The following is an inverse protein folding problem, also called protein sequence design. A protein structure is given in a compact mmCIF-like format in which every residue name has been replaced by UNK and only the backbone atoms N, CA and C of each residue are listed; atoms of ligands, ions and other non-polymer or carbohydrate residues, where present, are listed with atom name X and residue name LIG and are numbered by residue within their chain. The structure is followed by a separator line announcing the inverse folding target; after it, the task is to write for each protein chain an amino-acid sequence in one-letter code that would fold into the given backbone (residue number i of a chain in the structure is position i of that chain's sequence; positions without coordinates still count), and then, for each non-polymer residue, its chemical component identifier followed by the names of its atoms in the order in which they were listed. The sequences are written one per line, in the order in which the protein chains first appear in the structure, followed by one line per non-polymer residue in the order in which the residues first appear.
data_IF_968385265239
#
_entry.id   IF_968385265239
#
_cell.length_a   1.000
_cell.length_b   1.000
_cell.length_c   1.000
_cell.angle_alpha   90.00
_cell.angle_beta   90.00
_cell.angle_gamma   90.00
#
_symmetry.space_group_name_H-M   'P 1'
#
loop_
_entity.id
_entity.type
_entity.pdbx_description
1 polymer ?
#
# COMPACT_ATOMS: atom_id res chain seq x y z
N UNK A 1 11.19 46.79 -23.18
CA UNK A 1 12.23 45.82 -23.77
C UNK A 1 12.91 45.25 -23.22
N UNK A 2 13.20 46.20 -22.01
CA UNK A 2 15.15 45.57 -21.07
C UNK A 2 13.77 44.06 -20.14
N UNK A 3 12.85 44.68 -19.58
CA UNK A 3 12.37 43.70 -18.84
C UNK A 3 11.94 42.34 -19.39
N UNK A 4 11.48 42.43 -20.75
CA UNK A 4 11.03 41.27 -21.56
C UNK A 4 12.16 40.07 -21.88
N UNK A 5 13.43 41.25 -21.92
CA UNK A 5 14.42 40.30 -22.61
C UNK A 5 15.19 39.25 -21.02
N UNK A 6 14.84 40.62 -20.02
CA UNK A 6 15.64 39.90 -18.91
C UNK A 6 14.40 38.93 -18.80
N UNK A 7 13.22 38.74 -18.73
CA UNK A 7 12.38 37.74 -18.13
C UNK A 7 12.75 36.26 -19.10
N UNK A 8 13.03 36.80 -20.40
CA UNK A 8 13.16 35.51 -21.59
C UNK A 8 14.64 34.83 -20.92
N UNK A 9 15.68 35.67 -20.50
CA UNK A 9 16.75 35.36 -20.17
C UNK A 9 16.84 34.02 -19.12
N UNK A 10 15.68 34.79 -17.77
CA UNK A 10 15.39 33.56 -16.91
C UNK A 10 14.97 32.90 -16.91
N UNK A 11 13.82 32.82 -17.76
CA UNK A 11 12.78 31.73 -18.14
C UNK A 11 13.85 30.60 -18.58
N UNK A 12 14.97 31.13 -19.86
CA UNK A 12 15.93 29.82 -20.54
C UNK A 12 16.56 29.28 -19.76
N UNK A 13 17.35 30.27 -18.74
CA UNK A 13 18.20 29.93 -17.50
C UNK A 13 17.37 28.78 -16.50
N UNK A 14 16.22 28.89 -16.43
CA UNK A 14 15.31 27.37 -15.61
C UNK A 14 15.08 26.60 -16.64
N UNK A 15 14.57 26.83 -18.12
CA UNK A 15 14.70 25.74 -18.53
C UNK A 15 15.36 24.99 -18.84
N UNK A 16 16.47 25.84 -19.24
CA UNK A 16 18.02 24.87 -19.91
C UNK A 16 18.69 23.70 -18.03
N UNK A 17 19.11 24.84 -17.07
CA UNK A 17 18.87 23.83 -15.94
C UNK A 17 18.14 22.64 -16.06
N UNK A 18 16.33 22.89 -15.58
CA UNK A 18 15.92 21.79 -15.93
C UNK A 18 15.88 20.54 -16.73
N UNK A 19 16.10 20.81 -18.00
CA UNK A 19 16.71 19.99 -18.96
C UNK A 19 17.76 19.72 -18.85
N UNK A 20 18.68 20.04 -17.94
CA UNK A 20 20.19 19.01 -17.76
C UNK A 20 20.34 18.98 -16.64
N UNK A 21 19.56 18.58 -15.63
CA UNK A 21 18.87 18.18 -14.56
C UNK A 21 18.19 16.90 -14.70
N UNK A 22 17.23 16.74 -15.47
CA UNK A 22 16.24 15.90 -15.84
C UNK A 22 17.25 14.85 -17.09
N UNK A 23 17.97 15.07 -17.79
CA UNK A 23 18.76 14.59 -18.30
C UNK A 23 20.38 13.30 -17.56
N UNK A 24 20.57 14.16 -16.61
CA UNK A 24 21.43 13.70 -15.19
C UNK A 24 20.96 12.84 -14.51
N UNK A 25 19.33 12.56 -13.95
CA UNK A 25 18.67 12.28 -13.22
C UNK A 25 18.47 10.97 -13.94
N UNK A 26 17.76 11.38 -15.40
CA UNK A 26 17.93 9.74 -16.41
C UNK A 26 18.60 8.93 -16.27
N UNK A 27 20.02 9.68 -16.80
CA UNK A 27 21.19 9.67 -16.66
C UNK A 27 21.95 8.41 -15.81
N UNK A 28 21.38 8.89 -14.41
CA UNK A 28 21.44 8.18 -13.32
C UNK A 28 20.79 6.73 -13.18
N UNK A 29 19.40 7.11 -13.23
CA UNK A 29 18.49 5.68 -13.05
C UNK A 29 18.72 5.17 -14.49
N UNK A 30 19.08 4.79 -15.56
CA UNK A 30 19.25 3.81 -16.80
C UNK A 30 20.73 3.25 -16.17
N UNK A 31 21.37 3.35 -15.26
CA UNK A 31 22.51 2.41 -15.16
C UNK A 31 22.12 1.69 -14.08
N UNK A 32 21.06 1.38 -13.57
CA UNK A 32 20.21 0.50 -12.61
C UNK A 32 19.52 -0.99 -13.35
N UNK A 33 19.43 -1.34 -13.09
CA UNK A 33 18.98 -2.97 -14.05
C UNK A 33 17.37 -2.06 -14.18
N UNK A 34 17.30 -2.58 -15.58
CA UNK A 34 15.62 -2.17 -16.31
C UNK A 34 15.33 -3.53 -16.58
N UNK A 35 14.03 -3.75 -16.90
CA UNK A 35 13.44 -4.90 -18.18
C UNK A 35 13.79 -3.92 -19.57
N UNK A 36 14.48 -4.45 -20.75
CA UNK A 36 14.69 -4.34 -21.74
C UNK A 36 13.18 -4.23 -22.45
N UNK A 37 12.88 -3.13 -23.24
CA UNK A 37 11.71 -2.10 -23.92
C UNK A 37 10.95 -1.13 -23.75
N UNK A 38 12.54 -0.30 -23.07
CA UNK A 38 11.58 1.22 -22.52
C UNK A 38 10.52 2.01 -23.76
N UNK A 39 9.67 2.18 -23.82
CA UNK A 39 9.16 3.31 -24.53
C UNK A 39 9.03 4.57 -23.80
N UNK A 40 9.00 5.63 -24.58
CA UNK A 40 9.10 6.99 -23.78
C UNK A 40 7.47 7.72 -23.52
N UNK A 41 6.99 6.87 -23.80
CA UNK A 41 5.91 7.77 -23.41
C UNK A 41 5.24 6.86 -22.29
N UNK A 42 5.08 5.35 -22.25
CA UNK A 42 4.61 4.36 -20.88
C UNK A 42 5.91 4.32 -19.79
N UNK A 43 7.27 4.56 -20.62
CA UNK A 43 8.30 3.91 -19.85
C UNK A 43 8.33 1.89 -20.18
N UNK A 44 8.69 1.17 -18.98
CA UNK A 44 8.57 -0.26 -19.18
C UNK A 44 7.26 -0.21 -18.10
N UNK A 45 6.05 0.27 -17.85
CA UNK A 45 4.86 -0.01 -17.16
C UNK A 45 4.12 -1.10 -18.25
N UNK A 46 4.11 -0.45 -19.24
CA UNK A 46 3.43 -1.46 -20.37
C UNK A 46 4.27 -3.14 -20.81
N UNK A 47 4.87 -3.15 -19.70
CA UNK A 47 5.56 -4.97 -19.84
C UNK A 47 5.17 -5.38 -18.44
N UNK A 48 4.63 -4.78 -18.03
CA UNK A 48 3.99 -5.17 -16.54
C UNK A 48 2.57 -6.06 -16.90
N UNK A 49 2.50 -7.30 -16.39
CA UNK A 49 1.48 -7.63 -16.76
C UNK A 49 -0.01 -7.75 -15.83
N UNK A 50 0.34 -7.00 -14.96
CA UNK A 50 -1.01 -6.43 -13.87
C UNK A 50 -0.71 -6.80 -12.75
N UNK A 51 -1.92 -6.01 -11.62
CA UNK A 51 -1.70 -6.54 -10.40
C UNK A 51 -2.08 -7.75 -9.87
N UNK A 52 -1.99 -8.74 -10.39
CA UNK A 52 -2.43 -10.28 -10.70
C UNK A 52 -0.69 -11.01 -10.37
N UNK A 53 -1.64 -12.67 -10.27
CA UNK A 53 -0.64 -13.73 -10.04
C UNK A 53 0.72 -13.63 -11.37
N UNK A 54 -0.19 -13.12 -12.81
CA UNK A 54 1.24 -13.12 -13.05
C UNK A 54 2.33 -11.97 -13.12
N UNK A 55 1.72 -10.72 -12.43
CA UNK A 55 2.47 -9.26 -12.20
C UNK A 55 3.38 -10.22 -11.09
N UNK A 56 3.07 -10.87 -10.30
CA UNK A 56 3.59 -11.09 -8.69
C UNK A 56 4.74 -12.40 -9.31
N UNK A 57 4.52 -13.29 -10.48
CA UNK A 57 5.73 -14.55 -11.30
C UNK A 57 6.48 -13.30 -11.68
N UNK A 58 6.13 -12.56 -12.59
CA UNK A 58 7.46 -11.28 -13.37
C UNK A 58 8.36 -10.82 -12.05
N UNK A 59 7.43 -10.02 -11.34
CA UNK A 59 8.66 -9.52 -9.98
C UNK A 59 9.34 -10.72 -9.37
N UNK A 60 9.00 -12.09 -9.37
CA UNK A 60 9.56 -12.93 -9.02
C UNK A 60 10.95 -13.50 -10.00
N UNK A 61 10.68 -13.10 -11.29
CA UNK A 61 11.34 -13.60 -12.13
C UNK A 61 12.61 -12.61 -12.37
N UNK A 62 12.23 -11.19 -12.05
CA UNK A 62 13.25 -10.26 -11.83
C UNK A 62 13.83 -10.23 -10.93
N UNK A 63 13.59 -10.76 -9.78
CA UNK A 63 14.21 -11.02 -8.52
C UNK A 63 15.31 -12.05 -8.24
N UNK A 64 14.77 -12.82 -9.31
CA UNK A 64 15.83 -13.95 -9.66
C UNK A 64 16.89 -13.39 -10.50
N UNK A 65 16.40 -12.46 -11.33
CA UNK A 65 17.82 -12.42 -12.76
C UNK A 65 18.33 -11.48 -11.42
N UNK A 66 18.41 -10.26 -10.90
CA UNK A 66 18.57 -9.43 -10.54
C UNK A 66 19.19 -9.75 -8.90
N UNK A 67 19.76 -9.09 -8.70
CA UNK A 67 20.21 -9.48 -7.06
C UNK A 67 20.11 -8.24 -6.13
N UNK A 68 19.73 -7.37 -6.37
CA UNK A 68 19.70 -6.14 -5.16
C UNK A 68 18.45 -5.98 -5.50
N UNK A 69 18.36 -5.03 -6.60
CA UNK A 69 16.71 -4.39 -7.09
C UNK A 69 16.51 -4.20 -8.43
N UNK A 70 15.81 -4.43 -9.15
CA UNK A 70 15.44 -3.84 -10.37
C UNK A 70 14.29 -2.31 -10.38
N UNK A 71 14.36 -1.55 -11.83
CA UNK A 71 13.67 -0.79 -12.06
C UNK A 71 12.75 -0.43 -13.03
N UNK A 72 11.70 -0.44 -12.52
CA UNK A 72 10.25 0.30 -13.63
C UNK A 72 10.36 1.56 -14.19
N UNK A 73 9.74 1.46 -14.86
CA UNK A 73 10.01 3.19 -15.41
C UNK A 73 7.87 3.42 -15.74
N UNK A 74 7.65 4.51 -15.18
CA UNK A 74 5.56 5.14 -15.82
C UNK A 74 6.17 5.80 -16.29
N UNK A 75 6.01 5.66 -17.40
CA UNK A 75 6.58 6.88 -18.40
C UNK A 75 8.21 8.01 -18.58
N UNK A 76 8.50 8.77 -18.58
CA UNK A 76 9.90 9.70 -19.03
C UNK A 76 10.27 9.83 -17.71
N UNK A 77 8.88 10.13 -16.39
CA UNK A 77 9.60 10.73 -15.45
C UNK A 77 9.99 10.14 -14.16
N UNK A 78 9.12 8.88 -13.81
CA UNK A 78 8.82 8.16 -12.54
C UNK A 78 9.98 6.77 -12.82
N UNK A 79 10.81 6.78 -11.83
CA UNK A 79 11.65 5.69 -11.95
C UNK A 79 10.88 4.81 -10.72
N UNK A 80 10.56 3.84 -10.55
CA UNK A 80 9.86 3.65 -9.37
C UNK A 80 10.76 2.04 -8.93
N UNK A 81 11.47 2.12 -8.20
CA UNK A 81 12.48 1.10 -7.82
C UNK A 81 12.09 0.27 -7.06
N UNK A 82 12.35 -1.23 -7.34
CA UNK A 82 11.84 -2.58 -6.43
C UNK A 82 12.64 -3.21 -5.97
N UNK A 83 13.15 -3.00 -4.61
CA UNK A 83 14.11 -3.48 -3.75
C UNK A 83 13.93 -4.86 -3.25
N UNK A 84 14.26 -5.85 -2.91
CA UNK A 84 13.91 -7.29 -2.61
C UNK A 84 15.22 -7.59 -1.53
N UNK A 85 16.40 -7.34 -1.57
CA UNK A 85 17.63 -7.70 -0.77
C UNK A 85 17.76 -7.66 -0.13
N UNK A 86 17.93 -8.15 1.58
CA UNK A 86 17.82 -7.88 3.10
C UNK A 86 18.58 -6.50 2.90
N UNK A 87 20.11 -6.53 2.38
CA UNK A 87 21.14 -5.52 2.72
C UNK A 87 20.81 -4.33 2.15
N UNK A 88 19.65 -4.04 1.08
CA UNK A 88 19.47 -2.95 0.59
C UNK A 88 18.13 -3.14 1.45
N UNK A 89 16.87 -3.42 1.67
CA UNK A 89 16.27 -3.35 2.48
C UNK A 89 16.26 -2.86 4.01
N UNK A 90 17.58 -3.50 4.86
CA UNK A 90 17.74 -2.90 6.00
C UNK A 90 18.51 -1.61 5.91
N UNK A 91 18.97 -0.74 5.14
CA UNK A 91 19.10 0.69 4.86
C UNK A 91 17.66 1.11 4.38
N UNK A 92 16.91 0.93 3.73
CA UNK A 92 15.73 1.62 3.33
C UNK A 92 14.96 1.78 4.98
N UNK A 93 14.28 0.80 5.39
CA UNK A 93 13.39 0.48 6.16
C UNK A 93 13.64 0.73 7.42
N UNK A 94 15.35 1.05 7.63
CA UNK A 94 16.09 1.92 9.02
C UNK A 94 15.84 3.02 8.61
N UNK A 95 15.43 3.83 7.56
CA UNK A 95 15.35 5.05 7.36
C UNK A 95 14.31 5.54 8.15
N UNK A 96 14.11 7.22 8.38
CA UNK A 96 12.60 7.83 8.89
C UNK A 96 12.38 8.41 7.65
N UNK A 97 12.71 7.88 6.28
CA UNK A 97 12.42 8.84 5.19
C UNK A 97 10.57 9.15 5.54
N UNK A 98 10.09 9.99 4.53
CA UNK A 98 8.83 9.93 4.55
C UNK A 98 7.99 9.13 3.37
N UNK A 99 7.04 8.46 3.72
CA UNK A 99 6.40 7.51 2.87
C UNK A 99 5.98 8.13 1.55
N UNK A 100 6.13 7.65 0.36
CA UNK A 100 6.05 8.78 -0.64
C UNK A 100 4.73 8.99 -1.44
N UNK A 101 4.92 10.58 -1.41
CA UNK A 101 3.39 11.32 -1.94
C UNK A 101 4.15 11.97 -2.56
N UNK A 102 3.33 12.09 -3.80
CA UNK A 102 2.88 12.16 -5.28
C UNK A 102 2.34 13.23 -5.97
N UNK A 103 2.96 14.32 -5.94
CA UNK A 103 1.62 15.56 -6.86
C UNK A 103 1.93 14.96 -8.44
N UNK A 104 2.36 13.92 -8.72
CA UNK A 104 2.61 13.92 -10.44
C UNK A 104 1.58 12.40 -10.88
N UNK A 105 1.60 11.54 -9.87
CA UNK A 105 0.93 9.99 -10.06
C UNK A 105 0.85 9.70 -8.53
N UNK A 106 -0.69 9.63 -8.26
CA UNK A 106 -1.17 9.31 -6.64
C UNK A 106 -0.68 8.01 -6.61
N UNK A 107 0.12 7.86 -5.22
CA UNK A 107 0.82 6.80 -4.77
C UNK A 107 -0.41 5.97 -3.66
N UNK A 108 -0.93 4.75 -3.53
CA UNK A 108 -1.11 3.58 -2.88
C UNK A 108 -1.78 4.82 -1.61
N UNK A 109 -0.66 5.13 -0.83
CA UNK A 109 -0.62 6.51 0.19
C UNK A 109 -1.59 7.58 0.13
N UNK A 110 -1.71 8.18 -1.25
CA UNK A 110 -2.60 9.40 -1.63
C UNK A 110 -3.97 9.03 -1.67
N UNK A 111 -4.04 8.01 -2.68
CA UNK A 111 -5.32 7.06 -2.27
C UNK A 111 -6.19 6.77 -1.15
N UNK A 112 -5.54 6.13 -0.30
CA UNK A 112 -6.02 6.40 0.95
C UNK A 112 -6.28 7.50 1.60
N UNK A 113 -5.79 8.56 1.99
CA UNK A 113 -6.04 9.48 2.54
C UNK A 113 -7.47 10.29 2.18
N UNK A 114 -8.38 10.26 1.34
CA UNK A 114 -9.84 10.22 1.35
C UNK A 114 -10.91 9.70 2.44
N UNK A 115 -10.17 8.65 2.96
CA UNK A 115 -11.18 7.68 3.72
C UNK A 115 -11.29 7.37 4.90
N UNK A 116 -9.59 7.22 4.98
CA UNK A 116 -8.70 6.74 6.33
C UNK A 116 -7.94 8.32 6.78
N UNK A 117 -8.07 9.21 6.42
CA UNK A 117 -7.41 10.54 6.83
C UNK A 117 -6.43 9.75 6.88
N UNK A 118 -5.34 11.59 7.50
CA UNK A 118 -3.42 11.25 8.17
C UNK A 118 -4.06 11.02 9.43
N UNK A 119 -4.37 9.52 9.42
CA UNK A 119 -3.74 8.31 10.19
C UNK A 119 -2.30 7.89 10.59
N UNK A 120 -1.95 6.82 11.45
CA UNK A 120 -0.84 6.55 11.94
C UNK A 120 -0.09 5.50 10.54
N UNK A 121 -0.60 5.19 9.94
CA UNK A 121 -0.67 4.18 8.33
C UNK A 121 0.15 5.18 7.63
N UNK A 122 -0.75 6.62 7.45
CA UNK A 122 -0.67 7.95 6.06
C UNK A 122 0.34 8.76 6.51
N UNK A 123 0.16 9.56 7.59
CA UNK A 123 0.63 10.21 8.12
C UNK A 123 2.43 10.20 8.45
N UNK A 124 3.14 10.76 7.97
CA UNK A 124 4.94 11.51 8.09
C UNK A 124 5.05 12.15 9.27
N UNK A 125 6.33 12.12 9.40
CA UNK A 125 7.20 13.27 10.21
C UNK A 125 6.50 13.12 11.75
N UNK A 126 6.63 14.96 12.15
CA UNK A 126 5.65 14.71 13.84
C UNK A 126 4.53 14.26 14.26
N UNK A 127 3.59 13.96 12.86
CA UNK A 127 2.62 13.83 13.05
C UNK A 127 2.15 12.53 13.36
N UNK A 128 2.85 11.66 12.63
CA UNK A 128 3.31 10.00 12.73
C UNK A 128 3.76 9.85 13.91
N UNK A 129 5.39 10.77 14.56
CA UNK A 129 5.76 10.14 15.76
C UNK A 129 4.97 10.24 16.80
N UNK A 130 4.27 11.71 16.71
CA UNK A 130 3.13 11.82 17.57
C UNK A 130 1.64 10.57 17.78
N UNK A 131 1.39 10.32 16.62
CA UNK A 131 0.19 9.49 16.75
C UNK A 131 0.52 8.01 17.11
N UNK A 132 1.82 7.39 16.53
CA UNK A 132 2.70 5.79 17.39
C UNK A 132 2.88 6.68 18.54
N UNK A 133 3.56 7.28 19.01
CA UNK A 133 3.68 7.33 20.68
C UNK A 133 2.41 7.03 21.53
N UNK A 134 1.32 7.73 20.80
CA UNK A 134 -0.39 7.78 21.40
C UNK A 134 -0.79 6.01 21.42
N UNK A 135 -0.06 5.56 20.31
CA UNK A 135 -1.09 4.15 20.16
C UNK A 135 -0.08 3.29 20.88
N UNK A 136 0.63 3.15 20.85
CA UNK A 136 2.15 1.77 21.00
C UNK A 136 1.47 1.34 22.22
N UNK A 137 1.29 2.32 23.26
CA UNK A 137 0.58 1.46 24.74
C UNK A 137 -0.30 0.41 24.38
N UNK A 138 -1.19 0.95 23.80
CA UNK A 138 -2.57 -0.33 23.54
C UNK A 138 -1.92 -1.11 22.91
N UNK A 139 -0.97 -1.71 22.70
CA UNK A 139 -0.77 -2.99 21.67
C UNK A 139 0.16 -3.34 23.19
N UNK A 140 0.41 -3.17 23.72
CA UNK A 140 1.38 -3.71 25.19
C UNK A 140 0.58 -4.78 25.52
N UNK A 141 1.58 -6.16 25.62
CA UNK A 141 0.85 -7.65 26.24
C UNK A 141 0.07 -7.43 27.46
N UNK A 142 0.12 -6.87 28.15
CA UNK A 142 -1.08 -6.70 29.32
C UNK A 142 -2.52 -6.25 28.87
N UNK A 143 -2.19 -5.34 28.47
CA UNK A 143 -3.68 -5.10 27.09
C UNK A 143 -3.84 -5.98 26.46
N UNK A 144 -3.49 -6.54 25.67
CA UNK A 144 -3.99 -8.16 24.93
C UNK A 144 -4.45 -9.27 25.85
N UNK A 145 -3.92 -8.89 26.65
CA UNK A 145 -3.81 -10.78 27.50
C UNK A 145 -5.21 -10.98 27.67
N UNK A 146 -6.19 -10.03 27.87
CA UNK A 146 -7.90 -10.12 28.32
C UNK A 146 -8.78 -10.57 26.85
N UNK A 147 -7.83 -10.05 25.80
CA UNK A 147 -8.43 -10.06 24.37
C UNK A 147 -8.40 -11.24 23.74
N UNK A 148 -7.84 -12.40 24.87
CA UNK A 148 -7.53 -13.65 24.02
C UNK A 148 -9.11 -14.81 24.55
N UNK A 149 -9.64 -14.42 25.72
CA UNK A 149 -11.41 -14.54 25.57
C UNK A 149 -12.52 -14.05 24.75
N UNK A 150 -11.92 -13.02 23.77
CA UNK A 150 -12.89 -12.23 23.24
C UNK A 150 -12.86 -13.20 21.84
N UNK A 151 -11.62 -13.29 21.49
CA UNK A 151 -10.74 -14.20 20.45
C UNK A 151 -11.27 -15.25 20.70
N UNK A 152 -11.65 -15.66 21.40
CA UNK A 152 -12.29 -17.60 21.58
C UNK A 152 -13.21 -17.25 21.57
N UNK A 153 -13.93 -16.91 21.96
CA UNK A 153 -15.64 -16.60 21.66
C UNK A 153 -16.39 -16.35 20.42
N UNK A 154 -15.09 -15.28 19.76
CA UNK A 154 -15.22 -14.96 18.35
C UNK A 154 -14.67 -16.29 17.49
N UNK A 155 -13.75 -17.11 17.68
CA UNK A 155 -13.57 -18.39 17.24
C UNK A 155 -14.42 -19.16 17.02
N UNK A 156 -15.19 -19.84 18.26
CA UNK A 156 -16.09 -20.50 18.57
C UNK A 156 -17.36 -20.23 17.68
N UNK A 157 -17.56 -18.93 16.55
CA UNK A 157 -18.90 -19.01 16.23
C UNK A 157 -18.08 -19.52 14.68
N UNK A 158 -17.00 -19.00 14.77
CA UNK A 158 -16.27 -19.24 13.21
C UNK A 158 -16.69 -20.53 13.14
N UNK A 159 -16.06 -21.35 13.98
CA UNK A 159 -16.13 -23.07 13.62
C UNK A 159 -17.45 -23.18 13.78
N UNK A 160 -18.65 -22.89 14.37
CA UNK A 160 -20.16 -23.06 14.26
C UNK A 160 -20.42 -23.14 13.08
N UNK A 161 -19.73 -21.96 12.49
CA UNK A 161 -20.10 -21.48 11.08
C UNK A 161 -19.94 -22.34 9.66
N UNK A 162 -18.30 -22.93 10.02
CA UNK A 162 -17.80 -23.44 9.32
C UNK A 162 -18.08 -25.15 9.00
N UNK A 163 -18.58 -25.92 10.52
CA UNK A 163 -19.28 -26.73 10.61
C UNK A 163 -20.78 -27.01 9.92
N UNK A 164 -21.29 -25.85 9.88
CA UNK A 164 -22.83 -25.76 9.31
C UNK A 164 -22.57 -25.75 7.50
N UNK A 165 -21.86 -25.07 7.33
CA UNK A 165 -21.52 -24.85 5.83
C UNK A 165 -20.92 -25.91 5.23
N UNK A 166 -20.30 -26.87 6.10
CA UNK A 166 -19.30 -28.28 5.60
C UNK A 166 -20.59 -29.62 5.48
N UNK A 167 -21.38 -29.40 6.31
CA UNK A 167 -22.45 -30.30 6.12
C UNK A 167 -23.58 -30.62 5.09
N UNK A 168 -22.93 -29.12 4.33
CA UNK A 168 -24.05 -29.34 2.93
C UNK A 168 -22.88 -29.71 1.87
N UNK A 169 -21.68 -30.34 2.12
CA UNK A 169 -20.84 -31.22 1.38
C UNK A 169 -20.58 -30.60 0.08
N UNK A 170 -20.46 -29.34 0.50
CA UNK A 170 -20.27 -28.45 -0.94
C UNK A 170 -18.78 -27.72 -0.71
N UNK A 171 -18.18 -27.35 -1.49
CA UNK A 171 -16.88 -26.00 -1.11
C UNK A 171 -17.36 -24.68 -0.94
N UNK A 172 -16.97 -24.28 0.02
CA UNK A 172 -17.46 -23.01 0.03
C UNK A 172 -16.17 -21.59 0.16
N UNK A 173 -16.08 -20.48 0.40
CA UNK A 173 -15.25 -19.65 0.31
C UNK A 173 -14.74 -19.38 1.94
N UNK A 174 -14.20 -19.60 2.40
CA UNK A 174 -13.92 -19.28 3.81
C UNK A 174 -13.66 -17.64 3.75
N UNK A 175 -12.73 -16.98 3.04
CA UNK A 175 -12.13 -15.66 3.61
C UNK A 175 -13.95 -14.26 3.57
N UNK A 176 -14.94 -14.69 3.38
CA UNK A 176 -16.08 -14.03 4.10
C UNK A 176 -15.82 -14.40 5.38
N UNK A 177 -15.96 -15.72 5.67
CA UNK A 177 -15.71 -16.24 7.39
C UNK A 177 -14.96 -15.82 7.57
N UNK A 178 -13.71 -15.83 7.78
CA UNK A 178 -12.70 -15.35 8.29
C UNK A 178 -12.70 -13.69 8.37
N UNK A 179 -13.26 -12.95 7.40
CA UNK A 179 -13.07 -11.34 7.28
C UNK A 179 -13.93 -10.45 7.99
N UNK A 180 -15.26 -11.49 8.36
CA UNK A 180 -16.40 -11.01 9.40
C UNK A 180 -16.14 -11.65 10.81
N UNK A 181 -15.06 -12.82 10.97
CA UNK A 181 -14.54 -12.54 12.27
C UNK A 181 -13.70 -12.17 12.41
N UNK A 182 -12.77 -11.69 11.62
CA UNK A 182 -11.86 -10.46 11.91
C UNK A 182 -12.23 -9.05 12.56
N UNK A 183 -13.15 -8.59 12.03
CA UNK A 183 -14.31 -7.46 12.17
C UNK A 183 -14.90 -7.22 13.57
N UNK A 184 -15.45 -8.81 13.93
CA UNK A 184 -15.87 -8.81 15.20
C UNK A 184 -14.78 -8.92 16.68
N UNK A 185 -13.63 -9.47 16.10
CA UNK A 185 -12.34 -9.52 17.20
C UNK A 185 -12.30 -8.28 16.92
N UNK A 186 -12.04 -7.05 16.01
CA UNK A 186 -11.44 -5.88 15.88
C UNK A 186 -12.18 -5.09 16.70
N UNK A 187 -13.78 -4.43 16.62
CA UNK A 187 -15.02 -4.20 17.36
C UNK A 187 -14.72 -4.57 18.60
N UNK A 188 -15.14 -5.87 19.31
CA UNK A 188 -14.79 -6.28 20.00
C UNK A 188 -13.69 -5.94 21.54
N UNK A 189 -12.54 -6.13 20.88
CA UNK A 189 -11.37 -5.78 21.12
C UNK A 189 -10.93 -3.93 21.53
N UNK A 190 -10.87 -3.33 20.03
CA UNK A 190 -9.96 -2.18 20.47
C UNK A 190 -11.54 -1.06 20.37
N UNK A 191 -12.67 -1.37 20.01
CA UNK A 191 -13.71 -0.50 20.18
C UNK A 191 -14.84 -0.80 21.23
N UNK A 192 -14.54 -1.46 21.92
CA UNK A 192 -15.86 -2.44 23.06
C UNK A 192 -17.10 -2.06 21.92
N UNK A 193 -17.14 -2.80 21.50
CA UNK A 193 -18.25 -2.58 20.25
C UNK A 193 -18.86 -4.20 19.82
N UNK A 194 -19.69 -4.36 20.55
CA UNK A 194 -20.41 -5.68 20.25
C UNK A 194 -20.71 -6.10 19.20
N UNK A 195 -19.97 -6.09 18.09
CA UNK A 195 -20.84 -6.38 16.78
C UNK A 195 -21.21 -7.44 16.68
N UNK A 196 -22.53 -8.39 15.96
CA UNK A 196 -22.54 -9.66 15.08
C UNK A 196 -22.49 -9.60 14.17
N UNK A 197 -21.22 -9.32 13.87
CA UNK A 197 -20.67 -9.43 11.85
C UNK A 197 -20.86 -11.01 11.45
N UNK A 198 -20.53 -11.98 12.48
CA UNK A 198 -20.64 -13.43 11.89
C UNK A 198 -22.12 -13.75 11.74
N UNK A 199 -23.02 -13.53 12.54
CA UNK A 199 -24.79 -13.53 12.77
C UNK A 199 -25.35 -13.01 11.67
N UNK A 200 -25.07 -11.37 11.76
CA UNK A 200 -25.87 -10.66 10.84
C UNK A 200 -25.81 -10.63 9.17
N UNK A 201 -27.18 -10.46 8.40
CA UNK A 201 -27.75 -10.73 7.37
C UNK A 201 -26.87 -9.14 6.34
N UNK A 202 -25.97 -8.62 5.96
CA UNK A 202 -25.40 -8.12 5.30
C UNK A 202 -25.62 -7.07 4.16
N UNK A 203 -26.67 -6.30 4.78
CA UNK A 203 -26.84 -5.00 4.17
C UNK A 203 -26.42 -3.78 4.57
N UNK A 204 -26.45 -3.81 5.78
CA UNK A 204 -26.12 -2.57 7.27
C UNK A 204 -25.00 -2.40 8.05
N UNK A 205 -24.08 -4.02 7.91
CA UNK A 205 -23.12 -4.44 8.68
C UNK A 205 -21.95 -3.28 8.19
N UNK A 206 -20.70 -2.91 9.47
CA UNK A 206 -19.75 -2.46 9.24
C UNK A 206 -18.98 -3.24 8.30
N UNK A 207 -19.26 -4.55 8.27
CA UNK A 207 -17.82 -5.24 7.58
C UNK A 207 -18.22 -5.47 6.22
N UNK A 208 -19.54 -5.00 5.60
CA UNK A 208 -20.07 -5.23 4.23
C UNK A 208 -19.64 -3.69 3.41
N UNK A 209 -19.68 -2.38 4.17
CA UNK A 209 -19.29 -1.32 3.72
C UNK A 209 -17.29 -1.17 3.83
N UNK A 210 -16.65 -2.17 4.64
CA UNK A 210 -15.23 -2.17 4.80
C UNK A 210 -15.06 -2.71 3.35
N UNK A 211 -15.53 -4.06 3.36
CA UNK A 211 -15.14 -4.98 2.07
C UNK A 211 -15.53 -3.96 0.72
N UNK A 212 -16.33 -3.40 0.96
CA UNK A 212 -16.85 -2.75 -0.61
C UNK A 212 -15.56 -1.47 -0.65
N UNK A 213 -14.87 -0.57 0.49
CA UNK A 213 -14.44 0.12 0.18
C UNK A 213 -12.78 -0.45 -0.41
N UNK A 214 -12.51 -1.44 0.59
CA UNK A 214 -11.33 -2.05 -0.15
C UNK A 214 -11.72 -2.65 -1.33
N UNK A 215 -12.69 -3.07 -1.86
CA UNK A 215 -12.95 -3.43 -3.40
C UNK A 215 -12.68 -2.17 -3.91
N UNK A 216 -13.16 -0.93 -3.76
CA UNK A 216 -12.91 -0.33 -4.25
C UNK A 216 -11.88 0.52 -4.41
N UNK A 217 -11.03 0.71 -3.68
CA UNK A 217 -9.63 0.85 -3.45
C UNK A 217 -8.39 -0.13 -4.38
N UNK A 218 -9.01 -1.26 -4.22
CA UNK A 218 -8.54 -1.97 -4.92
C UNK A 218 -8.18 -2.13 -6.71
N UNK A 219 -9.50 -2.03 -6.89
CA UNK A 219 -9.94 -1.59 -8.38
C UNK A 219 -9.17 -0.65 -9.07
N UNK A 220 -9.01 1.08 -7.90
CA UNK A 220 -8.51 1.75 -8.52
C UNK A 220 -6.55 2.11 -8.35
N UNK A 221 -6.06 0.97 -7.71
CA UNK A 221 -4.60 1.04 -7.45
C UNK A 221 -3.93 0.23 -7.94
#
# INVERSE_FOLDING_TARGET
MILTYTACAVLAYFLIKYIINFFAYRRAYFKLPTPPGYSYVTGTMHLYPGNNEEGLASELEMAKKHKYFHLWWAGPLLPIVVAYHPDVLRHILKSSAPKPRSKILATSYDMGVPWLGEGLILSNGPGWARNRRLLTPAFHFDILKPYIEVYNQCADILIEKIVEQSKQGKSFDIYSLLHRHAMDVILRCSFSYKSDCQNSDLKDNIASVISELNTLWSDRS
#
